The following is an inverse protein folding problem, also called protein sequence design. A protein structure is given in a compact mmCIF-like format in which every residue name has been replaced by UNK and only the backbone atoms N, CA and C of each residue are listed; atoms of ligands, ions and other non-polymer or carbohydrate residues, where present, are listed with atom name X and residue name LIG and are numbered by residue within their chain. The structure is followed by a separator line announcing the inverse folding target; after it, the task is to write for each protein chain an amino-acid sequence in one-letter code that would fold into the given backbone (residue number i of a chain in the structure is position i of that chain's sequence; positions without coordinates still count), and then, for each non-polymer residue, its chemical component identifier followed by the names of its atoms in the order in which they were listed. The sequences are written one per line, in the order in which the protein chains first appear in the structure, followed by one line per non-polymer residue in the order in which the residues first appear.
data_IF_882163423426
#
_entry.id   IF_882163423426
#
_cell.length_a   1.000
_cell.length_b   1.000
_cell.length_c   1.000
_cell.angle_alpha   90.00
_cell.angle_beta   90.00
_cell.angle_gamma   90.00
#
_symmetry.space_group_name_H-M   'P 1'
#
loop_
_entity.id
_entity.type
_entity.pdbx_description
1 polymer ?
#
# COMPACT_ATOMS: atom_id res chain seq x y z
N UNK A 1 -10.74 -24.86 -2.41
CA UNK A 1 -9.58 -24.39 -2.99
C UNK A 1 -10.61 -23.12 -3.40
N UNK A 2 -10.84 -22.02 -2.57
CA UNK A 2 -11.66 -21.02 -2.18
C UNK A 2 -10.80 -20.18 -3.54
N UNK A 3 -11.66 -19.69 -4.98
CA UNK A 3 -10.66 -18.95 -5.74
C UNK A 3 -10.60 -17.79 -4.79
N UNK A 4 -9.34 -17.34 -5.94
CA UNK A 4 -8.78 -15.76 -5.43
C UNK A 4 -9.92 -14.74 -6.06
N UNK A 5 -10.94 -14.34 -5.18
CA UNK A 5 -11.66 -13.31 -6.32
C UNK A 5 -10.78 -12.03 -6.40
N UNK A 6 -10.65 -11.69 -7.82
CA UNK A 6 -10.22 -10.90 -8.50
C UNK A 6 -11.42 -9.61 -8.48
N UNK A 7 -10.70 -8.96 -8.47
CA UNK A 7 -11.45 -7.14 -8.61
C UNK A 7 -11.08 -6.15 -9.29
N UNK A 8 -12.22 -5.95 -10.61
CA UNK A 8 -12.02 -5.22 -11.48
C UNK A 8 -12.36 -3.87 -11.02
N UNK A 9 -11.85 -2.89 -11.88
CA UNK A 9 -12.04 -1.44 -12.46
C UNK A 9 -11.62 -0.18 -11.14
N UNK A 10 -10.91 -1.50 -9.83
CA UNK A 10 -10.09 -0.28 -8.35
C UNK A 10 -8.75 -0.86 -8.78
N UNK A 11 -7.90 0.34 -8.80
CA UNK A 11 -6.61 0.73 -9.23
C UNK A 11 -5.72 0.17 -7.53
N UNK A 12 -4.49 -0.72 -7.54
CA UNK A 12 -3.56 -0.50 -6.28
C UNK A 12 -2.92 0.55 -6.65
N UNK A 13 -2.42 1.14 -5.20
CA UNK A 13 -1.10 1.95 -5.42
C UNK A 13 -0.33 1.95 -4.47
N UNK A 14 0.91 1.38 -4.44
CA UNK A 14 1.90 1.23 -3.90
C UNK A 14 2.72 1.87 -3.27
N UNK A 15 2.77 2.66 -2.25
CA UNK A 15 3.50 3.70 -1.68
C UNK A 15 5.07 3.05 -1.86
N UNK A 16 6.03 3.46 -2.41
CA UNK A 16 7.10 3.15 -2.27
C UNK A 16 8.68 3.79 -2.39
N UNK A 17 8.05 5.33 -2.24
CA UNK A 17 9.08 6.36 -1.98
C UNK A 17 9.55 6.88 -0.65
N UNK A 18 9.07 6.01 -0.05
CA UNK A 18 9.97 6.53 1.85
C UNK A 18 11.74 6.35 1.47
N UNK A 19 12.27 6.98 2.15
CA UNK A 19 13.83 6.54 2.49
C UNK A 19 14.57 6.22 3.42
N UNK A 20 13.45 5.40 4.45
CA UNK A 20 13.70 3.82 4.80
C UNK A 20 15.13 4.91 5.41
N UNK A 21 15.17 5.64 6.35
CA UNK A 21 16.45 6.12 7.48
C UNK A 21 16.26 5.68 8.66
N UNK A 22 15.02 5.34 9.08
CA UNK A 22 15.37 4.48 10.95
C UNK A 22 15.62 3.16 10.14
N UNK A 23 15.77 2.15 9.42
CA UNK A 23 16.52 1.04 8.24
C UNK A 23 17.57 1.24 8.38
N UNK A 24 17.68 1.87 7.51
CA UNK A 24 19.67 2.08 6.97
C UNK A 24 19.86 3.27 7.34
N UNK A 25 20.27 4.11 8.87
CA UNK A 25 21.10 5.53 8.90
C UNK A 25 22.16 5.71 7.83
N UNK A 26 22.65 4.61 7.21
CA UNK A 26 23.89 4.84 6.08
C UNK A 26 23.57 5.17 4.52
N UNK A 27 22.14 4.86 4.75
CA UNK A 27 21.72 4.76 3.19
C UNK A 27 22.44 4.02 2.08
N UNK A 28 22.94 2.77 2.30
CA UNK A 28 23.42 2.26 1.59
C UNK A 28 22.42 0.82 1.10
N UNK A 29 21.40 0.74 2.23
CA UNK A 29 20.60 -0.86 1.93
C UNK A 29 19.54 0.11 1.80
N UNK A 30 18.58 -0.16 0.35
CA UNK A 30 17.03 0.18 0.29
C UNK A 30 16.22 -0.86 0.98
N UNK A 31 15.89 0.13 2.08
CA UNK A 31 14.54 -1.33 2.81
C UNK A 31 13.86 -1.96 2.48
N UNK A 32 13.19 -1.63 0.95
CA UNK A 32 12.15 -2.52 0.50
C UNK A 32 13.17 -3.37 -0.52
N UNK A 33 14.08 -3.34 -0.54
CA UNK A 33 14.82 -4.94 -0.82
C UNK A 33 15.71 -5.76 0.15
N UNK A 34 15.26 -5.35 1.27
CA UNK A 34 15.19 -6.28 2.62
C UNK A 34 14.51 -7.17 2.17
N UNK A 35 15.23 -8.91 2.56
CA UNK A 35 14.44 -10.32 2.61
C UNK A 35 13.65 -10.28 3.92
N UNK A 36 12.45 -10.69 3.42
CA UNK A 36 11.77 -11.63 4.50
C UNK A 36 12.02 -13.23 4.57
N UNK A 37 11.96 -13.61 5.80
CA UNK A 37 12.44 -14.87 6.14
C UNK A 37 11.71 -16.10 4.84
N UNK A 38 10.87 -16.16 3.60
CA UNK A 38 10.72 -16.77 2.98
C UNK A 38 11.98 -16.29 1.42
N UNK A 39 12.52 -15.07 2.01
CA UNK A 39 13.70 -14.80 0.95
C UNK A 39 13.42 -14.05 -0.41
N UNK A 40 12.34 -13.24 -0.27
CA UNK A 40 11.48 -12.67 -1.50
C UNK A 40 11.95 -11.09 -0.33
N UNK A 41 11.83 -10.09 -1.60
CA UNK A 41 12.01 -8.96 -0.80
C UNK A 41 10.62 -8.10 -0.63
N UNK A 42 10.75 -7.12 0.31
CA UNK A 42 9.38 -6.49 0.92
C UNK A 42 8.67 -6.02 -0.18
N UNK A 43 9.12 -5.43 -0.83
CA UNK A 43 8.18 -4.77 -2.11
C UNK A 43 7.64 -5.60 -3.10
N UNK A 44 8.40 -6.63 -3.22
CA UNK A 44 7.63 -8.07 -3.84
C UNK A 44 6.76 -8.38 -3.72
N UNK A 45 6.59 -8.56 -2.35
CA UNK A 45 5.65 -9.05 -1.32
C UNK A 45 4.38 -9.26 -1.40
N UNK A 46 4.48 -7.29 -1.68
CA UNK A 46 3.60 -6.33 -1.16
C UNK A 46 2.40 -6.41 -2.82
N UNK A 47 3.84 -6.30 -3.79
CA UNK A 47 3.29 -6.23 -5.28
C UNK A 47 2.82 -7.57 -5.86
N UNK A 48 2.80 -9.04 -5.08
CA UNK A 48 2.94 -10.03 -6.03
C UNK A 48 1.09 -10.30 -5.01
N UNK A 49 1.08 -9.64 -4.01
CA UNK A 49 0.02 -9.81 -2.87
C UNK A 49 -1.41 -8.53 -3.84
N UNK A 50 -0.91 -7.27 -3.89
CA UNK A 50 -1.81 -6.62 -4.96
C UNK A 50 -2.40 -7.04 -6.40
N UNK A 51 -1.38 -7.68 -6.87
CA UNK A 51 -1.60 -8.36 -8.41
C UNK A 51 -1.90 -9.98 -7.94
N UNK A 52 -2.57 -10.89 -7.51
CA UNK A 52 -2.96 -11.77 -7.30
C UNK A 52 -4.87 -11.35 -7.07
N UNK A 53 -4.83 -10.01 -6.55
CA UNK A 53 -6.64 -9.40 -6.53
C UNK A 53 -6.72 -8.12 -7.57
N UNK A 54 -5.63 -7.33 -7.74
CA UNK A 54 -6.33 -6.32 -8.74
C UNK A 54 -5.67 -6.51 -10.10
N UNK A 55 -6.47 -6.31 -11.34
CA UNK A 55 -6.06 -6.14 -12.57
C UNK A 55 -5.01 -5.21 -12.73
N UNK A 56 -4.68 -3.77 -12.11
CA UNK A 56 -3.86 -2.73 -11.95
C UNK A 56 -3.73 -2.25 -10.66
N UNK A 57 -2.19 -2.26 -11.23
CA UNK A 57 -1.34 -2.21 -9.22
C UNK A 57 -0.04 -0.98 -10.00
N UNK A 58 0.03 0.39 -9.44
CA UNK A 58 1.17 0.80 -9.67
C UNK A 58 1.80 0.75 -8.57
N UNK A 59 2.96 1.09 -8.74
CA UNK A 59 4.12 0.89 -7.79
C UNK A 59 4.93 3.18 -7.88
N UNK A 60 4.35 3.43 -7.04
CA UNK A 60 4.99 5.28 -6.56
C UNK A 60 6.49 4.96 -6.22
N UNK A 61 7.41 5.85 -6.48
CA UNK A 61 8.71 4.96 -6.64
C UNK A 61 9.14 6.66 -6.47
N UNK A 62 10.50 6.64 -6.26
CA UNK A 62 11.73 8.05 -6.63
C UNK A 62 12.70 7.90 -7.33
N UNK A 63 13.88 8.02 -6.63
CA UNK A 63 15.22 7.97 -7.01
C UNK A 63 15.35 6.74 -7.19
N UNK A 64 14.75 5.40 -6.64
CA UNK A 64 15.13 4.41 -6.56
C UNK A 64 14.31 3.35 -7.46
N UNK A 65 13.38 4.72 -8.74
CA UNK A 65 13.26 3.59 -9.30
C UNK A 65 13.61 2.53 -10.13
N UNK A 66 15.31 2.83 -10.53
CA UNK A 66 15.85 2.08 -11.68
C UNK A 66 16.05 0.33 -10.74
N UNK A 67 16.75 0.39 -9.49
CA UNK A 67 16.70 -1.02 -8.69
C UNK A 67 15.25 -1.81 -8.64
N UNK A 68 14.09 -0.68 -8.49
CA UNK A 68 12.88 -1.45 -8.07
C UNK A 68 12.37 -2.04 -9.23
N UNK A 69 12.87 -1.14 -10.59
CA UNK A 69 12.12 -2.19 -12.04
C UNK A 69 13.42 -3.02 -12.15
N UNK A 70 14.53 -3.08 -12.10
CA UNK A 70 15.54 -4.72 -11.56
C UNK A 70 14.83 -5.37 -10.99
N UNK A 71 14.29 -5.15 -10.21
CA UNK A 71 13.64 -5.94 -8.62
C UNK A 71 12.85 -6.47 -8.97
N UNK A 72 11.30 -6.02 -9.65
CA UNK A 72 10.29 -6.03 -10.43
C UNK A 72 9.76 -6.53 -12.01
N UNK A 73 10.73 -6.64 -12.44
CA UNK A 73 10.69 -6.10 -14.15
C UNK A 73 9.93 -7.64 -14.62
N UNK A 74 9.77 -8.57 -14.23
CA UNK A 74 9.18 -9.85 -14.29
C UNK A 74 7.54 -9.59 -13.83
N UNK A 75 6.80 -8.85 -13.25
CA UNK A 75 5.60 -8.21 -12.48
C UNK A 75 4.63 -7.63 -13.62
N UNK A 76 3.63 -7.55 -13.54
CA UNK A 76 3.43 -6.56 -14.77
C UNK A 76 2.57 -5.08 -14.12
N UNK A 77 3.77 -4.80 -13.27
CA UNK A 77 2.72 -3.30 -12.55
C UNK A 77 3.33 -2.08 -13.28
N UNK A 78 2.44 -1.53 -13.03
CA UNK A 78 2.91 0.08 -13.76
C UNK A 78 4.13 1.13 -12.57
N UNK A 79 4.54 1.64 -13.35
CA UNK A 79 5.67 2.36 -12.50
C UNK A 79 5.49 4.10 -12.81
N UNK A 80 5.15 4.75 -11.34
CA UNK A 80 4.67 6.23 -10.93
C UNK A 80 5.73 6.93 -10.18
N UNK A 81 6.67 7.47 -11.16
CA UNK A 81 7.62 8.44 -11.10
C UNK A 81 7.59 9.50 -9.88
N UNK A 82 8.00 10.30 -8.63
CA UNK A 82 7.73 10.76 -7.34
C UNK A 82 8.75 11.83 -7.16
N UNK A 83 9.65 12.57 -8.04
CA UNK A 83 10.87 13.01 -7.65
C UNK A 83 11.04 14.08 -6.63
N UNK A 84 9.38 14.46 -6.06
CA UNK A 84 9.60 15.08 -4.72
C UNK A 84 8.74 14.24 -3.65
N UNK A 85 8.75 13.39 -3.86
CA UNK A 85 8.45 12.38 -2.93
C UNK A 85 9.11 12.52 -1.33
N UNK A 86 10.32 13.15 -1.11
CA UNK A 86 11.08 13.59 -0.03
C UNK A 86 10.29 14.86 1.19
N UNK A 87 9.74 15.38 -0.11
CA UNK A 87 8.87 16.58 0.74
C UNK A 87 7.59 15.48 1.29
N UNK A 88 7.17 14.87 1.51
CA UNK A 88 6.02 13.66 2.22
C UNK A 88 4.97 12.73 1.65
N UNK A 89 4.64 12.16 2.18
CA UNK A 89 3.94 11.10 1.50
C UNK A 89 2.37 11.35 0.74
N UNK A 90 2.30 12.43 0.96
CA UNK A 90 1.03 13.67 0.07
C UNK A 90 1.64 13.31 -1.16
N UNK A 91 2.88 13.61 -1.51
CA UNK A 91 3.04 13.90 -2.91
C UNK A 91 3.36 12.10 -3.60
N UNK A 92 3.59 12.04 -3.04
CA UNK A 92 3.50 10.28 -3.26
C UNK A 92 2.50 9.86 -3.72
N UNK A 93 1.13 9.73 -3.11
CA UNK A 93 0.05 9.64 -2.77
C UNK A 93 -0.36 10.52 -4.15
N UNK A 94 -0.56 11.84 -3.81
CA UNK A 94 -0.57 12.78 -5.39
C UNK A 94 -0.76 11.60 -6.97
N UNK A 95 0.53 11.49 -6.79
CA UNK A 95 1.00 10.88 -7.99
C UNK A 95 0.64 10.09 -8.31
N UNK A 96 0.46 9.23 -7.52
CA UNK A 96 0.19 7.58 -8.09
C UNK A 96 -1.94 7.98 -8.40
N UNK A 97 -2.45 8.79 -7.65
CA UNK A 97 -4.22 9.21 -8.52
C UNK A 97 -3.89 10.02 -9.37
N UNK A 98 -2.92 10.72 -9.67
CA UNK A 98 -2.78 11.48 -11.20
C UNK A 98 -2.56 10.05 -12.05
N UNK A 99 -1.78 9.41 -12.03
CA UNK A 99 -1.67 8.06 -12.90
C UNK A 99 -2.23 7.17 -13.59
N UNK A 100 -3.39 7.05 -12.62
CA UNK A 100 -4.79 6.07 -13.02
C UNK A 100 -6.03 6.86 -13.05
N UNK A 101 -6.88 5.99 -13.93
CA UNK A 101 -8.25 6.64 -13.85
C UNK A 101 -9.12 5.04 -13.39
N UNK A 102 -9.52 4.53 -12.76
CA UNK A 102 -9.98 3.46 -12.62
C UNK A 102 -11.57 4.12 -12.49
N UNK A 103 -12.50 2.49 -12.46
CA UNK A 103 -13.95 2.39 -12.60
C UNK A 103 -14.43 2.90 -11.75
N UNK A 104 -13.94 2.33 -10.39
CA UNK A 104 -14.57 2.61 -9.15
C UNK A 104 -13.64 3.20 -7.85
N UNK A 105 -12.38 3.23 -7.91
CA UNK A 105 -11.74 3.37 -6.73
C UNK A 105 -10.06 3.43 -6.65
N UNK A 106 -9.90 3.21 -5.67
CA UNK A 106 -8.27 2.85 -5.16
C UNK A 106 -8.10 2.51 -4.00
N UNK A 107 -6.93 1.01 -3.77
CA UNK A 107 -6.95 0.62 -3.08
C UNK A 107 -5.11 1.36 -2.67
N UNK A 108 -4.83 1.72 -1.67
CA UNK A 108 -3.32 2.13 -0.96
C UNK A 108 -3.24 1.56 -0.54
N UNK A 109 -1.69 1.18 -0.69
CA UNK A 109 -0.95 -0.27 0.12
C UNK A 109 0.40 1.04 -0.01
N UNK A 110 1.09 0.14 1.30
CA UNK A 110 2.39 0.77 1.61
C UNK A 110 3.37 -0.81 1.56
N UNK A 111 4.75 -0.38 0.84
CA UNK A 111 5.43 -1.18 0.43
C UNK A 111 6.08 -1.64 1.22
N UNK A 112 6.15 -1.52 2.58
CA UNK A 112 7.05 -1.90 4.00
C UNK A 112 5.86 -3.04 4.81
N UNK A 113 4.98 -3.20 4.12
CA UNK A 113 3.96 -4.21 4.80
C UNK A 113 3.89 -5.91 3.99
N UNK A 114 4.60 -6.54 3.99
CA UNK A 114 5.34 -7.62 3.68
C UNK A 114 4.22 -8.74 3.86
N UNK A 115 3.33 -8.99 4.94
CA UNK A 115 2.50 -9.58 5.26
C UNK A 115 1.16 -9.40 5.45
N UNK A 116 0.67 -8.76 4.51
CA UNK A 116 -0.42 -8.12 4.34
C UNK A 116 -1.20 -9.44 3.27
N UNK A 117 -2.42 -10.28 3.74
CA UNK A 117 -2.44 -11.16 3.12
C UNK A 117 -3.44 -10.48 1.92
N UNK A 118 -3.51 -11.33 0.80
CA UNK A 118 -4.60 -11.28 -0.67
C UNK A 118 -6.00 -11.10 0.02
N UNK A 119 -6.60 -11.85 0.72
CA UNK A 119 -7.93 -11.50 1.76
C UNK A 119 -8.23 -10.24 1.73
N UNK A 120 -7.44 -9.87 2.62
CA UNK A 120 -7.79 -8.38 2.98
C UNK A 120 -7.91 -7.39 1.64
N UNK A 121 -6.64 -7.22 1.00
CA UNK A 121 -6.65 -6.74 0.18
C UNK A 121 -8.08 -6.54 -0.63
N UNK A 122 -8.63 -7.95 -1.13
CA UNK A 122 -10.09 -8.24 -1.89
C UNK A 122 -11.14 -8.02 -0.97
N UNK A 123 -10.99 -8.09 0.37
CA UNK A 123 -12.04 -6.95 0.80
C UNK A 123 -12.22 -5.68 1.01
N UNK A 124 -11.10 -5.13 0.91
CA UNK A 124 -10.88 -3.40 0.53
C UNK A 124 -11.21 -3.33 -0.43
N UNK A 125 -10.82 -3.81 -1.62
CA UNK A 125 -11.01 -3.83 -2.96
C UNK A 125 -12.77 -3.79 -3.32
N UNK A 126 -13.27 -4.92 -2.57
CA UNK A 126 -14.68 -5.56 -3.13
C UNK A 126 -16.11 -4.35 -2.42
N UNK A 127 -15.47 -4.17 -1.28
CA UNK A 127 -16.56 -2.78 -0.54
C UNK A 127 -16.30 -1.46 -1.45
N UNK A 128 -14.91 -0.79 -2.15
CA UNK A 128 -15.00 -0.02 -2.64
C UNK A 128 -15.30 0.15 -4.15
N UNK A 129 -15.43 -1.03 -4.62
CA UNK A 129 -16.37 -1.69 -5.97
C UNK A 129 -18.03 -1.31 -5.69
N UNK A 130 -17.77 -1.95 -4.43
CA UNK A 130 -19.62 -1.63 -3.63
C UNK A 130 -20.12 -0.68 -3.66
N UNK A 131 -19.13 0.74 -3.91
CA UNK A 131 -19.63 2.08 -4.27
C UNK A 131 -19.52 2.38 -2.44
N UNK A 132 -18.17 1.96 -1.25
CA UNK A 132 -18.27 2.70 -0.26
C UNK A 132 -16.98 3.65 -0.54
N UNK A 133 -17.23 4.84 0.18
CA UNK A 133 -16.40 5.82 0.12
C UNK A 133 -14.98 5.82 0.39
N UNK A 134 -15.26 5.23 1.85
CA UNK A 134 -13.37 5.18 2.23
C UNK A 134 -13.73 3.59 2.89
N UNK A 135 -12.87 3.30 2.85
CA UNK A 135 -12.38 1.55 3.63
C UNK A 135 -11.47 1.17 4.42
N UNK A 136 -11.40 1.02 5.45
CA UNK A 136 -10.29 0.43 6.30
C UNK A 136 -10.63 -0.68 6.92
N UNK A 137 -9.63 -1.75 7.13
CA UNK A 137 -9.44 -3.10 7.48
C UNK A 137 -9.47 -2.56 9.33
N UNK A 138 -9.83 -4.14 9.76
CA UNK A 138 -9.73 -3.63 11.85
C UNK A 138 -9.69 -5.11 11.94
N UNK A 139 -8.37 -4.87 13.15
CA UNK A 139 -7.80 -6.01 13.64
C UNK A 139 -8.15 -6.01 14.98
N UNK A 140 -9.44 -6.52 15.83
CA UNK A 140 -9.16 -6.35 17.27
C UNK A 140 -9.78 -4.18 17.52
N UNK A 141 -10.60 -3.75 16.67
CA UNK A 141 -11.02 -2.61 16.84
C UNK A 141 -10.00 -1.39 16.51
N UNK A 142 -8.67 -1.97 16.11
CA UNK A 142 -7.22 -1.05 15.30
C UNK A 142 -7.66 -1.23 14.21
N UNK A 143 -7.99 0.17 13.74
CA UNK A 143 -7.60 0.12 11.92
C UNK A 143 -5.93 0.18 11.50
N UNK A 144 -6.20 -0.68 9.96
CA UNK A 144 -4.98 -0.70 9.86
C UNK A 144 -5.04 -0.24 7.80
N UNK A 145 -4.04 -1.05 7.20
CA UNK A 145 -3.78 -0.80 6.15
C UNK A 145 -3.81 -1.81 5.43
N UNK A 146 -4.54 -2.16 3.86
CA UNK A 146 -4.76 -0.90 2.99
C UNK A 146 -5.91 -0.23 3.30
N UNK A 147 -5.93 1.15 2.15
CA UNK A 147 -6.62 2.04 2.38
C UNK A 147 -7.53 1.80 1.53
N UNK A 148 -8.87 1.75 1.35
CA UNK A 148 -10.03 2.11 0.29
C UNK A 148 -10.33 3.40 -0.16
N UNK A 149 -10.14 3.43 -1.15
CA UNK A 149 -11.29 5.21 -1.49
C UNK A 149 -12.29 5.19 -2.76
N UNK A 150 -13.35 5.42 -2.29
CA UNK A 150 -14.02 5.58 -3.74
C UNK A 150 -13.41 6.59 -4.96
N UNK A 151 -13.74 7.05 -5.42
CA UNK A 151 -14.14 8.39 -6.89
C UNK A 151 -14.35 9.36 -6.36
N UNK A 152 -15.07 9.45 -5.40
CA UNK A 152 -15.61 10.49 -4.83
C UNK A 152 -14.34 11.34 -3.96
N UNK A 153 -13.05 10.24 -3.70
CA UNK A 153 -12.33 10.88 -2.90
C UNK A 153 -11.21 11.27 -4.24
N UNK A 154 -11.13 11.34 -5.03
CA UNK A 154 -10.29 11.50 -5.96
C UNK A 154 -9.63 12.97 -5.62
N UNK A 155 -9.98 14.01 -5.79
CA UNK A 155 -10.28 15.77 -5.72
C UNK A 155 -9.64 15.66 -4.35
N UNK A 156 -10.38 15.47 -3.17
CA UNK A 156 -9.53 15.60 -1.60
C UNK A 156 -8.20 15.09 -1.39
N UNK A 157 -8.06 14.09 -2.06
CA UNK A 157 -6.93 12.93 -1.90
C UNK A 157 -5.83 13.99 -3.02
N UNK A 158 -6.21 14.35 -4.34
CA UNK A 158 -5.29 15.21 -4.95
C UNK A 158 -4.78 16.67 -4.09
N UNK A 159 -5.51 17.02 -3.82
CA UNK A 159 -5.19 18.08 -2.50
C UNK A 159 -4.26 18.31 -1.58
N UNK A 160 -4.57 16.94 -0.85
CA UNK A 160 -3.49 16.87 0.50
C UNK A 160 -2.04 17.77 0.29
N UNK A 161 -2.06 18.35 1.25
CA UNK A 161 -0.49 18.90 1.68
C UNK A 161 0.60 17.36 1.61
N UNK A 162 2.14 17.77 1.30
CA UNK A 162 2.99 17.76 0.59
C UNK A 162 3.32 16.36 1.49
N UNK A 163 3.55 17.24 3.12
CA UNK A 163 3.66 17.10 4.45
C UNK A 163 2.99 15.34 5.14
N UNK A 164 1.68 15.73 4.51
CA UNK A 164 0.85 14.63 5.04
C UNK A 164 0.19 13.64 4.04
N UNK A 165 -0.12 12.46 4.39
CA UNK A 165 -0.44 11.45 3.83
C UNK A 165 -2.14 11.36 3.77
N UNK A 166 -2.77 10.41 3.86
CA UNK A 166 -4.60 10.79 4.19
C UNK A 166 -4.36 10.47 5.34
N UNK A 167 -3.71 10.59 6.11
CA UNK A 167 -3.87 10.56 7.66
C UNK A 167 -5.36 11.32 8.44
N UNK A 168 -4.96 12.47 8.55
CA UNK A 168 -5.59 13.83 8.47
C UNK A 168 -6.98 13.95 7.95
N UNK A 169 -6.80 13.78 6.35
CA UNK A 169 -8.61 13.00 5.87
C UNK A 169 -9.16 12.14 6.38
N UNK A 170 -8.60 10.83 6.80
CA UNK A 170 -9.33 9.61 7.57
C UNK A 170 -9.89 9.84 8.68
N UNK A 171 -8.56 10.33 9.42
CA UNK A 171 -9.37 10.63 10.90
C UNK A 171 -10.44 12.09 10.73
N UNK A 172 -10.40 13.33 9.94
CA UNK A 172 -11.76 14.21 9.65
C UNK A 172 -13.03 13.31 9.53
N UNK A 173 -13.12 12.14 8.94
CA UNK A 173 -13.96 11.47 7.86
C UNK A 173 -14.43 10.15 8.71
N UNK A 174 -14.09 10.07 9.63
CA UNK A 174 -14.01 8.58 10.37
C UNK A 174 -15.25 7.70 10.60
N UNK A 175 -16.68 8.81 10.79
CA UNK A 175 -17.61 8.54 10.86
C UNK A 175 -18.11 8.36 8.82
N UNK A 176 -17.36 8.44 8.02
CA UNK A 176 -17.70 8.23 6.88
C UNK A 176 -17.12 7.18 6.47
N UNK A 177 -15.89 6.31 7.09
CA UNK A 177 -15.38 5.34 6.96
C UNK A 177 -15.83 3.46 7.63
N UNK A 178 -16.21 2.87 6.14
CA UNK A 178 -16.34 1.52 6.46
C UNK A 178 -15.29 1.09 6.68
N UNK A 179 -15.55 0.48 8.23
CA UNK A 179 -14.45 -0.76 8.91
C UNK A 179 -14.94 -1.98 8.34
N UNK A 180 -13.96 -2.82 8.39
CA UNK A 180 -14.07 -4.37 7.99
C UNK A 180 -13.09 -5.31 8.77
N UNK A 181 -14.12 -5.92 9.37
CA UNK A 181 -13.10 -6.71 10.55
C UNK A 181 -12.69 -8.14 10.38
N UNK A 182 -11.45 -7.73 10.14
CA UNK A 182 -10.53 -9.21 9.55
C UNK A 182 -9.66 -9.78 10.24
N UNK A 183 -9.57 -10.92 10.10
CA UNK A 183 -8.11 -11.60 11.30
C UNK A 183 -7.01 -11.57 10.43
N UNK A 184 -6.31 -10.31 9.94
CA UNK A 184 -5.34 -10.62 9.20
C UNK A 184 -3.97 -9.18 10.35
N UNK A 185 -2.96 -9.78 10.83
CA UNK A 185 -2.03 -9.10 12.12
C UNK A 185 -1.28 -8.33 11.08
N UNK A 186 -1.15 -8.42 9.44
CA UNK A 186 -0.09 -7.90 8.37
C UNK A 186 -0.81 -6.61 7.98
N UNK A 187 -2.32 -6.03 8.81
CA UNK A 187 -2.74 -4.43 8.24
C UNK A 187 -2.53 -4.02 9.63
N UNK A 188 -1.66 -4.07 10.66
CA UNK A 188 -0.75 -3.05 11.55
C UNK A 188 0.86 -3.48 11.48
N UNK A 189 1.11 -4.13 10.79
CA UNK A 189 2.43 -4.62 10.80
C UNK A 189 3.12 -4.07 9.67
N UNK A 190 4.10 -2.50 9.72
CA UNK A 190 4.93 -2.32 9.05
C UNK A 190 6.53 -2.54 9.25
N UNK A 191 7.61 -2.71 8.45
CA UNK A 191 8.93 -3.12 8.44
C UNK A 191 9.69 -1.42 8.70
N UNK A 192 9.72 -0.79 9.94
CA UNK A 192 10.97 0.47 10.13
C UNK A 192 12.41 0.39 10.28
N UNK A 193 12.71 -1.16 10.75
CA UNK A 193 13.95 -1.57 11.30
C UNK A 193 14.16 -2.76 11.25
N UNK A 194 15.49 -3.30 10.71
CA UNK A 194 16.49 -4.61 10.73
C UNK A 194 15.06 -5.75 11.71
N UNK A 195 15.13 -5.18 12.74
CA UNK A 195 14.77 -5.88 13.73
C UNK A 195 13.28 -5.94 13.44
N UNK A 196 12.29 -5.57 12.71
CA UNK A 196 10.97 -5.81 12.50
C UNK A 196 10.56 -7.19 11.79
N UNK A 197 11.61 -7.67 10.86
CA UNK A 197 11.58 -8.52 10.17
C UNK A 197 11.99 -9.95 10.44
N UNK A 198 12.46 -10.09 12.06
CA UNK A 198 12.69 -11.16 12.51
C UNK A 198 11.64 -11.30 13.57
N UNK A 199 10.37 -10.49 13.66
CA UNK A 199 9.65 -10.60 14.15
C UNK A 199 8.44 -12.17 13.93
N UNK A 200 8.43 -12.50 12.88
CA UNK A 200 7.40 -13.69 12.72
C UNK A 200 7.22 -15.26 14.00
N UNK A 201 8.81 -14.84 14.34
CA UNK A 201 8.79 -16.14 15.27
C UNK A 201 8.20 -16.44 16.95
N UNK A 202 7.45 -15.08 17.20
CA UNK A 202 7.32 -15.16 18.79
C UNK A 202 6.08 -15.08 18.88
N UNK A 203 5.26 -16.23 17.87
CA UNK A 203 3.72 -16.23 18.50
C UNK A 203 3.41 -17.81 18.43
N UNK A 204 3.70 -18.66 19.40
CA UNK A 204 3.43 -19.85 19.48
C UNK A 204 2.41 -19.58 21.23
#
# INVERSE_FOLDING_TARGET
MAGQQHVSGVTGIILAAGLGRRFDPSGQQLKLLAKTEEGRTMVRCVCETALSVLDEVLLVCDIHEQILRQELGDLPIGFVQAPDAIRGMGVSLRAGIQACSPRYGYVVLLADMPWLRPSTVAAVAQAVQDGAGIVRPVLNGQPGNPVGFGLEWRQPLLELPDEQGARDLLQANKDQTLFVPLVDEGILRDVDTPGDLGMSQASN
#
